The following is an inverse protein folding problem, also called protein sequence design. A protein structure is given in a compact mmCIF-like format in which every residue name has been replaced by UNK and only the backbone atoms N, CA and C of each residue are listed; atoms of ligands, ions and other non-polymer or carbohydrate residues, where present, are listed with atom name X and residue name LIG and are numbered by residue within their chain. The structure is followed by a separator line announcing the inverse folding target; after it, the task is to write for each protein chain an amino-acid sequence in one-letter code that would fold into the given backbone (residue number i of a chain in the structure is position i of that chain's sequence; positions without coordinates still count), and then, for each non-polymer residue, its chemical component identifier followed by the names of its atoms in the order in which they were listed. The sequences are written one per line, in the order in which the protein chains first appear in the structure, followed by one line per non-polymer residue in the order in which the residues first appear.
data_IF_407752236770
#
_entry.id   IF_407752236770
#
_cell.length_a   1.000
_cell.length_b   1.000
_cell.length_c   1.000
_cell.angle_alpha   90.00
_cell.angle_beta   90.00
_cell.angle_gamma   90.00
#
_symmetry.space_group_name_H-M   'P 1'
#
loop_
_entity.id
_entity.type
_entity.pdbx_description
1 polymer ?
#
# COMPACT_ATOMS: atom_id res chain seq x y z
N UNK A 1 9.46 5.71 -12.82
CA UNK A 1 9.31 6.68 -13.62
C UNK A 1 9.85 7.69 -13.99
N UNK A 2 10.51 8.53 -15.00
CA UNK A 2 10.99 9.32 -15.55
C UNK A 2 9.63 10.89 -15.61
N UNK A 3 10.48 11.83 -14.75
CA UNK A 3 9.55 12.71 -14.14
C UNK A 3 9.89 13.86 -13.45
N UNK A 4 9.59 14.97 -13.23
CA UNK A 4 9.34 15.65 -11.87
C UNK A 4 8.08 15.05 -11.02
N UNK A 5 8.11 15.25 -9.72
CA UNK A 5 6.96 14.78 -8.71
C UNK A 5 5.85 15.68 -9.07
N UNK A 6 4.82 15.39 -8.68
CA UNK A 6 3.95 16.44 -9.21
C UNK A 6 2.37 16.17 -8.24
N UNK A 7 1.62 16.49 -7.95
CA UNK A 7 0.45 16.25 -6.96
C UNK A 7 -0.65 15.70 -7.76
N UNK A 8 -0.82 15.88 -8.86
CA UNK A 8 -1.95 15.21 -9.92
C UNK A 8 -1.14 13.44 -10.10
N UNK A 9 0.09 13.50 -10.03
CA UNK A 9 0.71 12.02 -10.71
C UNK A 9 0.46 11.34 -9.05
N UNK A 10 1.05 11.87 -7.71
CA UNK A 10 0.28 11.65 -6.73
C UNK A 10 -0.95 11.04 -5.93
N UNK A 11 -1.76 11.68 -6.49
CA UNK A 11 -3.34 11.76 -6.64
C UNK A 11 -3.47 10.35 -7.42
N UNK A 12 -3.33 10.27 -8.51
CA UNK A 12 -3.00 9.20 -9.71
C UNK A 12 -2.60 8.09 -8.77
N UNK A 13 -1.80 7.57 -8.45
CA UNK A 13 -1.08 6.33 -7.87
C UNK A 13 -2.10 6.12 -6.34
N UNK A 14 -2.53 6.79 -5.64
CA UNK A 14 -3.38 6.61 -4.30
C UNK A 14 -4.87 6.00 -5.07
N UNK A 15 -5.26 6.84 -6.50
CA UNK A 15 -6.75 5.94 -6.81
C UNK A 15 -6.25 5.12 -7.46
N UNK A 16 -5.22 4.81 -7.77
CA UNK A 16 -4.83 3.27 -8.53
C UNK A 16 -4.54 2.27 -6.84
N UNK A 17 -4.17 2.70 -5.79
CA UNK A 17 -3.99 1.84 -4.53
C UNK A 17 -5.88 1.44 -4.41
N UNK A 18 -6.60 3.02 -4.12
CA UNK A 18 -8.23 2.10 -3.92
C UNK A 18 -8.51 1.89 -5.16
N UNK A 19 -8.94 1.93 -6.10
CA UNK A 19 -9.24 1.05 -7.32
C UNK A 19 -8.69 -0.44 -7.15
N UNK A 20 -7.69 -0.84 -6.87
CA UNK A 20 -7.27 -2.27 -6.84
C UNK A 20 -7.73 -2.93 -5.72
N UNK A 21 -7.62 -2.11 -4.81
CA UNK A 21 -8.37 -2.54 -2.88
C UNK A 21 -9.72 -2.76 -3.33
N UNK A 22 -10.57 -2.43 -4.03
CA UNK A 22 -11.81 -2.74 -4.57
C UNK A 22 -12.28 -4.08 -5.03
N UNK A 23 -11.10 -3.65 -6.08
CA UNK A 23 -10.94 -4.88 -7.43
C UNK A 23 -10.74 -6.34 -6.87
N UNK A 24 -9.52 -6.25 -6.03
CA UNK A 24 -9.38 -7.17 -5.32
C UNK A 24 -9.65 -7.93 -4.42
N UNK A 25 -9.68 -6.60 -3.17
CA UNK A 25 -10.56 -7.55 -1.73
C UNK A 25 -12.03 -6.84 -1.90
N UNK A 26 -12.55 -6.16 -2.75
CA UNK A 26 -13.96 -6.04 -2.61
C UNK A 26 -14.09 -4.85 -1.69
N UNK A 27 -13.50 -4.09 -0.83
CA UNK A 27 -13.50 -3.00 -0.35
C UNK A 27 -13.64 -1.83 -0.41
N UNK A 28 -14.56 -0.96 -0.01
CA UNK A 28 -14.44 0.23 -0.63
C UNK A 28 -14.03 1.51 0.31
N UNK A 29 -13.39 1.98 0.06
CA UNK A 29 -12.50 2.58 0.81
C UNK A 29 -12.92 4.49 0.37
N UNK A 30 -12.87 5.02 1.36
CA UNK A 30 -13.06 6.69 1.09
C UNK A 30 -14.21 7.29 0.89
N UNK A 31 -15.48 6.11 0.64
CA UNK A 31 -16.69 6.86 -0.08
C UNK A 31 -17.81 5.82 0.15
N UNK A 32 -19.18 6.34 -0.01
CA UNK A 32 -20.26 5.39 0.32
C UNK A 32 -20.73 4.96 -0.94
N UNK A 33 -20.33 5.35 -2.18
CA UNK A 33 -20.63 4.55 -2.99
C UNK A 33 -20.04 4.33 -4.33
N UNK A 34 -19.69 3.64 -5.27
CA UNK A 34 -18.56 3.11 -6.05
C UNK A 34 -18.58 4.16 -6.83
N UNK A 35 -19.86 5.31 -7.34
CA UNK A 35 -19.67 6.06 -8.37
C UNK A 35 -18.87 7.36 -7.54
N UNK A 36 -18.96 7.53 -6.58
CA UNK A 36 -18.78 8.84 -5.64
C UNK A 36 -17.09 8.76 -5.83
N UNK A 37 -16.42 9.82 -5.60
CA UNK A 37 -14.94 10.11 -5.66
C UNK A 37 -14.44 9.74 -4.48
N UNK A 38 -13.47 8.30 -4.03
CA UNK A 38 -12.90 8.33 -3.26
C UNK A 38 -12.23 9.96 -2.21
N UNK A 39 -12.69 9.95 -1.01
CA UNK A 39 -11.63 11.04 0.16
C UNK A 39 -10.77 9.88 0.03
N UNK A 40 -9.30 10.31 0.03
CA UNK A 40 -7.65 10.12 0.05
C UNK A 40 -6.92 10.86 1.33
N UNK A 41 -7.84 11.70 1.52
CA UNK A 41 -7.45 12.46 3.37
C UNK A 41 -6.74 10.81 4.06
N UNK A 42 -7.39 9.84 4.41
CA UNK A 42 -7.09 8.77 5.33
C UNK A 42 -5.93 8.04 4.61
N UNK A 43 -5.63 7.86 3.58
CA UNK A 43 -3.95 7.40 2.82
C UNK A 43 -2.87 7.66 3.20
N UNK A 44 -2.25 7.27 3.80
CA UNK A 44 -0.55 7.59 3.64
C UNK A 44 0.32 6.92 2.83
N UNK A 45 1.10 7.46 2.33
CA UNK A 45 2.12 7.03 1.50
C UNK A 45 3.02 6.03 2.66
N UNK A 46 3.65 5.00 2.87
CA UNK A 46 4.48 4.53 4.09
C UNK A 46 5.59 3.73 3.20
N UNK A 47 5.83 3.23 1.83
CA UNK A 47 6.79 2.89 1.58
C UNK A 47 7.30 2.46 0.03
N UNK A 48 8.07 2.78 -0.52
CA UNK A 48 8.10 2.90 -2.33
C UNK A 48 9.14 1.87 -2.59
N UNK A 49 9.34 0.87 -3.27
CA UNK A 49 9.86 0.11 -3.62
C UNK A 49 10.49 -0.43 -5.28
N UNK A 50 11.35 -0.46 -5.87
CA UNK A 50 12.12 -0.78 -6.87
C UNK A 50 12.62 -2.46 -7.47
N UNK A 51 12.01 -3.23 -8.16
CA UNK A 51 12.93 -4.50 -7.86
C UNK A 51 14.20 -4.23 -8.40
N UNK A 52 14.80 -5.15 -7.98
CA UNK A 52 16.25 -4.89 -8.84
C UNK A 52 16.55 -5.39 -9.90
N UNK A 53 17.84 -4.57 -10.49
CA UNK A 53 18.36 -4.99 -12.09
C UNK A 53 18.47 -6.88 -12.04
N UNK A 54 18.11 -7.26 -13.28
CA UNK A 54 18.12 -8.87 -13.56
C UNK A 54 17.02 -9.69 -13.05
N UNK A 55 15.79 -9.05 -12.39
CA UNK A 55 14.51 -9.97 -12.61
C UNK A 55 13.84 -9.93 -13.98
N UNK A 56 13.56 -11.08 -14.24
CA UNK A 56 12.13 -11.03 -15.71
C UNK A 56 11.47 -10.48 -15.44
N UNK A 57 10.12 -9.99 -14.28
CA UNK A 57 9.88 -9.00 -13.97
C UNK A 57 10.19 -7.82 -12.97
N UNK A 58 9.74 -6.57 -13.31
CA UNK A 58 10.14 -5.42 -12.42
C UNK A 58 8.87 -4.86 -12.13
N UNK A 59 8.73 -4.26 -11.19
CA UNK A 59 7.97 -3.31 -10.47
C UNK A 59 8.51 -1.84 -9.66
N UNK A 60 7.41 -0.96 -9.68
CA UNK A 60 8.25 0.38 -8.95
C UNK A 60 6.55 0.53 -7.97
N UNK A 61 6.75 -0.21 -7.22
CA UNK A 61 5.58 -0.50 -5.96
C UNK A 61 5.41 0.34 -5.15
N UNK A 62 4.35 1.24 -4.96
CA UNK A 62 4.10 1.94 -3.88
C UNK A 62 3.04 1.55 -3.18
N UNK A 63 3.36 1.57 -1.55
CA UNK A 63 2.38 0.49 -0.57
C UNK A 63 1.79 1.97 0.30
N UNK A 64 1.36 2.22 0.30
CA UNK A 64 -0.01 2.60 1.22
C UNK A 64 -0.78 2.26 2.67
N UNK A 65 -0.82 3.03 3.37
CA UNK A 65 -1.31 2.04 4.88
C UNK A 65 -2.81 3.26 5.23
N UNK A 66 -3.55 2.50 5.67
CA UNK A 66 -5.02 3.29 6.15
C UNK A 66 -5.56 2.59 7.00
N UNK A 67 -6.29 3.35 7.78
CA UNK A 67 -7.44 3.03 9.14
C UNK A 67 -8.17 2.45 8.17
N UNK A 68 -8.96 1.29 8.47
CA UNK A 68 -10.28 0.12 8.31
C UNK A 68 -11.40 1.19 8.62
N UNK A 69 -11.17 2.17 9.24
CA UNK A 69 -12.85 3.25 9.75
C UNK A 69 -12.98 3.93 8.48
N UNK A 70 -11.93 4.17 7.52
CA UNK A 70 -12.44 4.22 6.39
C UNK A 70 -13.12 3.76 5.17
N UNK A 71 -13.38 2.58 5.57
CA UNK A 71 -14.02 1.57 4.55
C UNK A 71 -15.37 1.54 4.89
N UNK A 72 -16.02 1.74 3.61
CA UNK A 72 -18.05 1.64 4.27
C UNK A 72 -18.53 0.34 4.14
N UNK A 73 -17.68 -0.63 4.01
CA UNK A 73 -18.38 -1.98 3.70
C UNK A 73 -17.64 -3.04 4.25
N UNK A 74 -17.10 -2.86 5.44
CA UNK A 74 -15.59 -3.75 6.02
C UNK A 74 -16.22 -5.12 6.58
N UNK A 75 -17.92 -5.11 6.85
CA UNK A 75 -18.35 -5.81 7.30
C UNK A 75 -18.98 -7.31 6.27
N UNK A 76 -19.17 -6.27 4.86
CA UNK A 76 -19.69 -6.84 3.96
C UNK A 76 -18.84 -6.95 2.94
N UNK A 77 -18.08 -7.14 2.50
CA UNK A 77 -16.99 -6.65 1.63
C UNK A 77 -17.39 -7.24 0.03
N UNK A 78 -17.22 -6.65 -1.00
CA UNK A 78 -17.74 -7.42 -2.36
C UNK A 78 -16.93 -8.13 -2.61
N UNK A 79 -17.60 -9.47 -3.17
CA UNK A 79 -16.97 -10.65 -3.59
C UNK A 79 -17.54 -10.84 -5.06
N UNK A 80 -16.77 -10.35 -6.81
CA UNK A 80 -17.26 -10.49 -7.84
C UNK A 80 -17.36 -12.31 -8.66
N UNK A 81 -16.30 -12.64 -7.50
CA UNK A 81 -16.42 -14.17 -7.70
C UNK A 81 -15.24 -14.72 -8.76
N UNK A 82 -14.61 -13.43 -9.40
CA UNK A 82 -13.45 -13.28 -10.45
C UNK A 82 -12.24 -14.39 -10.38
N UNK A 83 -12.39 -15.36 -9.33
CA UNK A 83 -11.32 -16.56 -9.56
C UNK A 83 -9.72 -16.32 -9.00
N UNK A 84 -9.60 -15.06 -9.25
CA UNK A 84 -7.92 -14.73 -8.73
C UNK A 84 -7.46 -14.54 -7.45
N UNK A 85 -8.10 -14.91 -6.70
CA UNK A 85 -8.55 -15.03 -5.50
C UNK A 85 -9.06 -16.09 -4.86
N UNK A 86 -7.92 -16.44 -3.78
CA UNK A 86 -8.49 -17.89 -2.72
C UNK A 86 -9.63 -17.75 -2.22
N UNK A 87 -8.64 -16.91 -1.25
CA UNK A 87 -9.91 -16.22 -0.08
C UNK A 87 -9.14 -14.96 0.73
N UNK A 88 -10.25 -14.12 1.54
CA UNK A 88 -9.44 -13.36 1.67
C UNK A 88 -9.69 -13.20 3.47
N UNK A 89 -9.06 -12.80 3.82
CA UNK A 89 -8.81 -13.05 5.50
C UNK A 89 -7.92 -11.99 6.31
N UNK A 90 -8.79 -11.44 7.33
CA UNK A 90 -7.89 -10.02 8.30
C UNK A 90 -6.64 -11.36 9.22
N UNK A 91 -5.44 -10.54 9.22
CA UNK A 91 -4.66 -11.48 9.85
C UNK A 91 -3.73 -10.51 10.77
N UNK A 92 -3.59 -11.19 11.72
CA UNK A 92 -2.67 -10.70 12.64
C UNK A 92 -0.90 -10.23 11.95
N UNK A 93 -0.01 -9.72 12.81
CA UNK A 93 1.32 -9.81 12.50
C UNK A 93 2.03 -11.18 12.82
N UNK A 94 1.22 -11.93 13.91
CA UNK A 94 2.18 -13.14 13.95
C UNK A 94 1.65 -14.58 12.61
N UNK A 95 0.46 -14.25 12.46
CA UNK A 95 -0.14 -15.00 11.17
C UNK A 95 0.63 -15.07 10.17
N UNK A 96 0.60 -13.91 9.84
CA UNK A 96 1.41 -13.79 8.77
C UNK A 96 2.91 -14.25 8.44
N UNK A 97 3.51 -14.70 10.04
CA UNK A 97 5.05 -14.82 10.18
C UNK A 97 4.63 -16.65 9.16
N UNK A 98 3.71 -17.22 8.69
CA UNK A 98 3.61 -18.77 8.75
C UNK A 98 3.37 -18.70 7.29
N UNK A 99 3.18 -17.43 6.58
CA UNK A 99 3.06 -17.44 5.01
C UNK A 99 3.91 -17.02 4.17
N UNK A 100 3.80 -17.75 2.73
CA UNK A 100 4.97 -17.77 2.07
C UNK A 100 4.21 -16.27 1.42
N UNK A 101 5.14 -14.89 2.37
CA UNK A 101 4.92 -13.89 1.49
C UNK A 101 6.04 -13.54 0.18
N UNK A 102 5.63 -12.50 -0.56
CA UNK A 102 6.87 -11.70 -0.97
C UNK A 102 7.79 -11.41 -0.07
N UNK A 103 8.85 -11.01 -0.25
CA UNK A 103 10.24 -10.30 0.32
C UNK A 103 9.71 -8.89 0.86
N UNK A 104 9.06 -8.56 -0.32
CA UNK A 104 8.97 -6.93 -0.06
C UNK A 104 7.92 -6.67 1.05
N UNK A 105 6.81 -7.35 0.66
CA UNK A 105 5.40 -7.42 1.45
C UNK A 105 6.17 -7.85 2.95
N UNK A 106 6.81 -8.85 3.43
CA UNK A 106 7.44 -8.59 4.53
C UNK A 106 8.15 -7.56 5.47
N UNK A 107 9.18 -7.02 4.26
CA UNK A 107 9.53 -5.95 4.81
C UNK A 107 8.95 -4.82 4.77
N UNK A 108 7.82 -4.43 4.20
CA UNK A 108 6.69 -3.42 4.14
C UNK A 108 5.82 -3.85 5.89
N UNK A 109 5.40 -5.10 6.47
CA UNK A 109 4.90 -5.47 7.28
C UNK A 109 5.91 -5.32 8.77
N UNK A 110 7.27 -5.53 8.52
CA UNK A 110 8.05 -5.48 9.85
C UNK A 110 8.28 -3.40 9.63
N UNK A 111 7.95 -3.18 9.22
CA UNK A 111 8.37 -1.11 8.89
C UNK A 111 6.97 -0.81 9.81
N UNK A 112 5.84 -1.58 9.64
CA UNK A 112 4.21 -1.24 9.80
C UNK A 112 4.03 -1.35 11.64
N UNK A 113 5.40 -2.74 12.29
CA UNK A 113 5.15 -2.95 13.00
C UNK A 113 5.13 -2.42 14.32
N UNK A 114 6.33 -1.57 14.53
CA UNK A 114 6.64 -0.73 15.50
C UNK A 114 5.23 0.39 15.70
N UNK A 115 4.91 0.68 14.83
CA UNK A 115 3.32 1.97 14.54
C UNK A 115 2.75 1.04 15.47
N UNK A 116 2.47 -0.15 14.95
CA UNK A 116 0.93 -1.10 15.59
C UNK A 116 1.21 -1.55 16.76
N UNK A 117 2.92 -1.50 17.55
CA UNK A 117 2.96 -2.47 18.84
C UNK A 117 3.53 -0.85 19.54
N UNK A 118 2.34 0.47 19.31
CA UNK A 118 2.09 1.17 19.46
C UNK A 118 0.77 1.79 19.33
N UNK A 119 0.17 1.01 19.12
CA UNK A 119 -0.88 1.16 19.18
C UNK A 119 -1.35 2.28 17.88
N UNK A 120 -1.25 2.42 16.94
CA UNK A 120 -1.22 3.64 16.03
C UNK A 120 -0.68 3.34 15.33
N UNK A 121 -1.53 4.24 13.56
CA UNK A 121 -1.10 4.40 12.65
C UNK A 121 0.28 5.15 12.56
N UNK A 122 0.68 4.67 10.98
CA UNK A 122 2.02 5.69 10.48
C UNK A 122 1.11 7.33 10.28
N UNK A 123 1.58 8.42 11.02
CA UNK A 123 1.01 9.39 10.45
C UNK A 123 1.05 10.05 9.28
N UNK A 124 0.05 10.65 8.81
CA UNK A 124 -0.21 10.85 6.98
C UNK A 124 1.31 11.84 6.03
N UNK A 125 2.39 12.55 7.47
CA UNK A 125 3.30 13.79 7.27
C UNK A 125 4.43 12.81 7.38
N UNK A 126 4.11 11.67 7.75
CA UNK A 126 5.61 10.32 8.01
C UNK A 126 6.33 10.87 6.46
N UNK A 127 7.53 10.40 6.59
CA UNK A 127 9.07 10.23 5.63
C UNK A 127 8.25 8.29 5.07
N UNK A 128 8.01 8.18 4.02
CA UNK A 128 7.50 7.25 3.19
C UNK A 128 9.14 6.45 3.04
N UNK A 129 9.54 5.15 3.40
CA UNK A 129 10.74 4.43 3.74
C UNK A 129 11.11 4.46 1.64
N UNK A 130 11.98 4.49 0.59
CA UNK A 130 12.36 4.27 -0.40
C UNK A 130 13.77 3.47 -0.95
N UNK A 131 13.48 2.39 -1.23
CA UNK A 131 14.21 1.08 -1.43
C UNK A 131 14.20 0.96 -2.87
N UNK A 132 15.61 1.46 -3.47
CA UNK A 132 15.89 1.09 -5.10
C UNK A 132 17.94 0.55 -5.42
N UNK A 133 18.01 0.45 -6.19
CA UNK A 133 18.99 0.04 -6.83
C UNK A 133 19.55 1.12 -7.65
N UNK A 134 21.03 1.69 -7.35
CA UNK A 134 21.76 2.53 -7.71
C UNK A 134 23.20 2.34 -7.86
N UNK A 135 23.50 2.22 -8.68
CA UNK A 135 25.06 1.79 -9.52
C UNK A 135 25.17 0.34 -9.53
N UNK A 136 25.95 -0.04 -8.29
CA UNK A 136 26.09 -1.49 -8.08
C UNK A 136 25.59 -1.69 -6.39
N UNK A 137 24.68 -0.77 -6.08
CA UNK A 137 24.44 -0.90 -4.79
C UNK A 137 23.33 -0.72 -4.29
N UNK A 138 22.30 -1.49 -3.24
CA UNK A 138 20.98 -1.55 -2.49
C UNK A 138 21.37 0.09 -1.98
N UNK A 139 20.18 1.09 -2.04
CA UNK A 139 20.17 2.32 -1.64
C UNK A 139 18.93 1.84 -0.78
N UNK A 140 18.90 2.61 0.53
CA UNK A 140 17.32 3.01 1.15
C UNK A 140 17.58 4.15 1.53
N UNK A 141 16.68 4.92 1.46
CA UNK A 141 16.52 6.01 1.26
C UNK A 141 14.83 7.01 1.71
N UNK A 142 14.09 7.98 2.13
CA UNK A 142 13.08 8.89 2.67
C UNK A 142 12.55 9.56 1.39
N UNK A 143 11.38 9.60 1.14
CA UNK A 143 10.64 10.21 0.33
C UNK A 143 10.14 11.01 1.74
N UNK A 144 10.11 12.38 2.06
CA UNK A 144 9.88 13.36 2.73
C UNK A 144 8.12 13.49 2.20
N UNK A 145 7.55 13.93 2.73
CA UNK A 145 5.62 14.48 2.37
C UNK A 145 6.31 15.81 1.90
N UNK A 146 5.61 16.66 0.60
CA UNK A 146 5.20 17.97 0.39
C UNK A 146 5.32 18.59 1.43
N UNK A 147 6.00 19.62 1.85
CA UNK A 147 5.71 20.50 2.87
C UNK A 147 4.48 21.28 2.80
#
# INVERSE_FOLDING_TARGET
MRGKPTETRARGLAYAAVRETWEEAGLLFGRARLEDAPDLSGLTLFMRAITPPGRTRRYDSRFFVADAENLSNIDQPHHDGGGELLTLSWLTLDEIASLDLPLITIDALKRLKPFLDQGRLPPQDCAASFQYYRGKTWVEDEISPAP
#
